data_IF_312699896846
#
_entry.id   IF_312699896846
#
_cell.length_a   1.000
_cell.length_b   1.000
_cell.length_c   1.000
_cell.angle_alpha   90.00
_cell.angle_beta   90.00
_cell.angle_gamma   90.00
#
_symmetry.space_group_name_H-M   'P 1'
#
loop_
_entity.id
_entity.type
_entity.pdbx_description
1 polymer ?
#
# COMPACT_ATOMS: atom_id res chain seq x y z
N UNK A 1 8.91 -37.73 -5.39
CA UNK A 1 9.61 -36.44 -4.90
C UNK A 1 9.76 -35.54 -5.73
N UNK A 2 8.78 -34.06 -5.91
CA UNK A 2 8.88 -33.42 -7.13
C UNK A 2 10.18 -32.84 -6.66
N UNK A 3 10.72 -32.60 -8.35
CA UNK A 3 12.34 -32.05 -8.03
C UNK A 3 12.65 -30.86 -7.34
N UNK A 4 11.72 -29.86 -7.05
CA UNK A 4 11.50 -28.71 -6.71
C UNK A 4 11.36 -28.78 -4.88
N UNK A 5 10.65 -29.60 -4.37
CA UNK A 5 10.19 -29.74 -3.10
C UNK A 5 11.98 -29.64 -2.21
N UNK A 6 10.81 -28.49 -1.64
CA UNK A 6 12.04 -28.12 0.00
C UNK A 6 13.00 -27.01 -0.59
N UNK A 7 12.76 -26.52 -1.88
CA UNK A 7 13.92 -25.14 -2.04
C UNK A 7 13.35 -24.24 -1.31
N UNK A 8 12.17 -24.03 -1.67
CA UNK A 8 11.88 -22.50 -0.32
C UNK A 8 12.00 -22.92 0.91
N UNK A 9 12.13 -23.33 1.60
CA UNK A 9 12.16 -24.18 2.69
C UNK A 9 13.20 -22.97 4.01
N UNK A 10 14.39 -22.55 3.14
CA UNK A 10 14.97 -21.20 4.23
C UNK A 10 14.80 -20.02 3.28
N UNK A 11 13.27 -19.61 2.47
CA UNK A 11 13.17 -18.71 2.49
C UNK A 11 13.36 -18.43 0.42
N UNK A 12 12.98 -17.37 0.18
CA UNK A 12 13.30 -16.82 -1.46
C UNK A 12 14.30 -15.75 -1.27
N UNK A 13 15.22 -15.46 -1.77
CA UNK A 13 16.00 -14.00 -2.24
C UNK A 13 15.18 -13.04 -2.26
N UNK A 14 14.66 -13.32 -3.72
CA UNK A 14 13.18 -12.19 -3.94
C UNK A 14 12.09 -12.89 -3.63
N UNK A 15 10.96 -11.79 -3.40
CA UNK A 15 9.16 -12.23 -3.13
C UNK A 15 9.07 -10.98 -4.38
N UNK A 16 7.81 -10.90 -4.75
CA UNK A 16 7.45 -9.95 -5.78
C UNK A 16 6.17 -10.04 -5.66
N UNK A 17 5.53 -8.78 -5.77
CA UNK A 17 3.94 -9.10 -5.56
C UNK A 17 3.63 -7.18 -6.72
N UNK A 18 3.23 -8.00 -8.02
CA UNK A 18 3.11 -6.81 -9.56
C UNK A 18 1.59 -6.75 -9.22
N UNK A 19 1.26 -5.13 -9.05
CA UNK A 19 -0.38 -5.11 -9.88
C UNK A 19 -1.05 -5.85 -9.04
N UNK A 20 -0.70 -6.37 -7.24
CA UNK A 20 -1.64 -6.67 -6.36
C UNK A 20 -1.65 -6.52 -5.50
N UNK A 21 -0.92 -5.69 -5.06
CA UNK A 21 -0.80 -5.10 -3.09
C UNK A 21 -1.92 -4.45 -3.11
N UNK A 22 -2.74 -4.23 -3.74
CA UNK A 22 -3.75 -2.77 -3.24
C UNK A 22 -4.81 -3.94 -2.77
N UNK A 23 -4.72 -5.33 -3.25
CA UNK A 23 -6.01 -5.85 -2.79
C UNK A 23 -5.79 -6.37 -1.58
N UNK A 24 -4.47 -6.43 -0.52
CA UNK A 24 -4.63 -6.63 0.73
C UNK A 24 -4.74 -5.79 1.59
N UNK A 25 -4.82 -4.42 1.17
CA UNK A 25 -5.30 -3.21 1.70
C UNK A 25 -7.16 -3.02 2.14
N UNK A 26 -8.18 -4.17 1.60
CA UNK A 26 -8.92 -4.75 1.97
C UNK A 26 -9.78 -3.58 3.51
N UNK A 27 -8.32 -4.56 4.70
CA UNK A 27 -8.66 -4.92 6.09
C UNK A 27 -7.25 -4.89 6.61
N UNK A 28 -6.75 -4.36 8.06
CA UNK A 28 -5.96 -4.47 8.64
C UNK A 28 -5.34 -6.60 8.68
N UNK A 29 -6.62 -7.49 8.79
CA UNK A 29 -6.33 -8.37 9.54
C UNK A 29 -5.73 -9.10 7.95
N UNK A 30 -6.45 -9.18 6.65
CA UNK A 30 -5.89 -9.24 5.43
C UNK A 30 -4.60 -8.89 5.14
N UNK A 31 -4.30 -7.35 5.43
CA UNK A 31 -2.73 -6.81 5.11
C UNK A 31 -1.94 -7.84 6.24
N UNK A 32 -2.13 -7.60 7.41
CA UNK A 32 -0.83 -8.42 8.36
C UNK A 32 -0.99 -9.55 7.99
N UNK A 33 -1.84 -10.37 7.34
CA UNK A 33 -1.93 -12.20 7.21
C UNK A 33 -0.35 -11.97 5.71
N UNK A 34 -0.37 -11.26 5.01
CA UNK A 34 -0.41 -10.52 3.99
C UNK A 34 1.32 -10.74 3.90
N UNK A 35 1.42 -9.09 4.87
CA UNK A 35 2.83 -9.23 5.24
C UNK A 35 3.79 -10.18 5.89
N UNK A 36 3.36 -10.97 6.81
CA UNK A 36 3.42 -12.15 7.42
C UNK A 36 3.93 -13.05 6.63
N UNK A 37 3.01 -13.76 5.60
CA UNK A 37 3.78 -14.10 4.34
C UNK A 37 5.02 -14.11 3.68
N UNK A 38 4.86 -12.78 3.71
CA UNK A 38 6.15 -12.01 2.81
C UNK A 38 7.13 -12.08 3.62
N UNK A 39 7.25 -11.92 4.89
CA UNK A 39 8.30 -11.82 5.56
C UNK A 39 8.78 -13.31 6.07
N UNK A 40 8.12 -14.00 6.42
CA UNK A 40 8.33 -15.43 6.67
C UNK A 40 8.74 -16.52 5.31
N UNK A 41 8.16 -15.59 3.95
CA UNK A 41 9.23 -16.10 2.70
C UNK A 41 10.05 -16.17 2.38
N UNK A 42 10.71 -14.50 2.64
CA UNK A 42 12.11 -13.43 2.37
C UNK A 42 12.47 -14.13 3.44
N UNK A 43 14.13 -14.41 2.88
CA UNK A 43 15.52 -14.77 3.30
C UNK A 43 15.60 -13.25 4.29
N UNK A 44 16.73 -13.20 5.27
CA UNK A 44 17.48 -12.01 5.65
C UNK A 44 18.16 -11.32 4.58
N UNK A 45 18.67 -10.71 4.24
CA UNK A 45 19.01 -10.03 3.23
C UNK A 45 18.57 -10.04 1.76
N UNK A 46 17.18 -10.78 1.62
CA UNK A 46 16.63 -10.85 0.39
C UNK A 46 15.63 -9.57 0.28
N UNK A 47 14.99 -9.73 -0.64
CA UNK A 47 14.57 -8.47 -1.41
C UNK A 47 12.87 -8.75 -1.52
N UNK A 48 11.68 -7.70 -1.20
CA UNK A 48 10.22 -7.85 -1.41
C UNK A 48 10.22 -6.48 -2.56
N UNK A 49 9.62 -6.99 -3.28
CA UNK A 49 9.48 -5.87 -4.91
C UNK A 49 7.80 -5.53 -4.77
N UNK A 50 7.32 -4.35 -5.35
CA UNK A 50 5.85 -4.64 -5.11
C UNK A 50 5.90 -3.64 -5.69
N UNK A 51 4.81 -3.26 -6.84
CA UNK A 51 3.94 -2.24 -7.44
C UNK A 51 2.64 -2.16 -7.42
N UNK A 52 1.82 -1.10 -7.65
CA UNK A 52 0.64 -0.37 -7.30
C UNK A 52 0.23 0.80 -7.96
N UNK A 53 -0.80 1.18 -7.86
CA UNK A 53 -0.97 2.02 -8.05
C UNK A 53 -0.76 2.77 -6.44
N UNK A 54 -0.44 4.57 -7.00
CA UNK A 54 -0.33 5.50 -6.16
C UNK A 54 -1.24 6.16 -5.17
N UNK A 55 -1.67 5.33 -4.18
CA UNK A 55 -2.56 5.70 -3.35
C UNK A 55 -2.94 6.63 -2.85
N UNK A 56 -1.90 7.47 -2.29
CA UNK A 56 -1.88 9.27 -2.43
C UNK A 56 -2.13 10.62 -3.72
N UNK A 57 -1.74 9.84 -4.63
CA UNK A 57 -1.73 10.30 -6.12
C UNK A 57 -3.28 10.10 -6.16
N UNK A 58 -4.31 8.59 -6.29
CA UNK A 58 -5.30 8.72 -6.88
C UNK A 58 -6.43 9.32 -5.83
N UNK A 59 -6.40 9.16 -4.15
CA UNK A 59 -6.94 10.07 -3.38
C UNK A 59 -6.83 11.14 -3.73
N UNK A 60 -6.22 12.12 -3.67
CA UNK A 60 -5.73 13.28 -4.62
C UNK A 60 -6.81 13.84 -5.44
N UNK A 61 -6.14 13.11 -6.57
CA UNK A 61 -7.29 13.00 -7.99
C UNK A 61 -9.27 13.14 -7.76
N UNK A 62 -8.80 12.16 -6.96
CA UNK A 62 -10.57 11.63 -6.09
C UNK A 62 -11.02 12.88 -5.25
N UNK A 63 -10.42 13.74 -4.49
CA UNK A 63 -10.82 14.81 -3.40
C UNK A 63 -12.07 15.10 -3.70
N UNK A 64 -12.06 15.71 -4.81
CA UNK A 64 -13.14 16.39 -5.29
C UNK A 64 -14.48 15.90 -5.57
N UNK A 65 -14.50 14.69 -5.79
CA UNK A 65 -15.58 13.16 -6.42
C UNK A 65 -16.29 13.28 -4.97
N UNK A 66 -17.29 12.79 -5.27
CA UNK A 66 -18.41 11.87 -4.40
C UNK A 66 -18.15 10.39 -4.43
N UNK A 67 -18.84 9.40 -3.41
CA UNK A 67 -18.96 8.32 -3.64
C UNK A 67 -19.20 8.25 -5.19
N UNK A 68 -19.17 7.08 -5.52
CA UNK A 68 -19.37 6.47 -6.90
C UNK A 68 -19.58 7.76 -8.35
N UNK A 69 -18.82 8.83 -8.26
CA UNK A 69 -18.33 9.77 -8.96
C UNK A 69 -17.35 8.64 -9.32
N UNK A 70 -16.44 9.12 -10.71
CA UNK A 70 -15.68 8.68 -11.35
C UNK A 70 -14.60 9.66 -12.12
N UNK A 71 -13.16 8.80 -12.69
CA UNK A 71 -12.52 10.06 -13.61
C UNK A 71 -12.50 8.73 -14.81
N UNK A 72 -12.33 9.10 -15.89
CA UNK A 72 -12.10 8.15 -17.41
C UNK A 72 -11.18 8.89 -17.92
N UNK A 73 -10.35 7.52 -18.56
CA UNK A 73 -9.69 7.79 -19.77
C UNK A 73 -9.92 7.19 -20.92
N UNK A 74 -10.46 8.15 -21.99
CA UNK A 74 -10.70 7.63 -23.36
C UNK A 74 -9.91 7.42 -24.34
N UNK A 75 -9.76 6.73 -25.37
CA UNK A 75 -8.74 6.45 -26.63
C UNK A 75 -9.90 6.71 -27.86
N UNK A 76 -9.87 7.44 -28.56
CA UNK A 76 -10.79 7.78 -30.05
C UNK A 76 -12.15 7.65 -29.35
N UNK A 77 -12.36 8.37 -28.13
CA UNK A 77 -14.07 8.30 -27.97
C UNK A 77 -14.30 7.18 -26.47
N UNK A 78 -13.70 6.18 -27.20
CA UNK A 78 -13.95 4.73 -26.22
C UNK A 78 -13.04 4.76 -25.22
N UNK A 79 -13.98 4.17 -24.00
CA UNK A 79 -13.30 3.98 -22.16
C UNK A 79 -12.38 2.96 -22.25
N UNK A 80 -11.25 3.23 -21.83
CA UNK A 80 -9.98 2.62 -21.95
C UNK A 80 -9.74 2.37 -20.53
N UNK A 81 -9.73 3.48 -19.52
CA UNK A 81 -9.69 3.11 -17.81
C UNK A 81 -10.74 4.15 -17.84
N UNK A 82 -11.22 3.94 -16.28
CA UNK A 82 -11.64 4.39 -15.40
C UNK A 82 -11.64 3.73 -13.91
N UNK A 83 -11.33 5.33 -13.00
CA UNK A 83 -11.42 4.99 -11.43
C UNK A 83 -13.02 5.45 -11.03
N UNK A 84 -13.67 5.01 -10.21
CA UNK A 84 -14.40 5.37 -9.21
C UNK A 84 -14.27 5.37 -7.85
N UNK A 85 -14.67 6.52 -7.41
CA UNK A 85 -14.62 6.62 -5.71
C UNK A 85 -15.61 5.67 -4.81
N UNK A 86 -15.45 4.69 -4.10
CA UNK A 86 -16.17 4.26 -3.57
C UNK A 86 -16.55 4.26 -1.88
N UNK A 87 -15.71 5.28 -1.45
CA UNK A 87 -15.08 5.48 0.22
C UNK A 87 -15.65 7.00 0.27
N UNK A 88 -16.21 7.37 1.58
CA UNK A 88 -16.90 8.79 2.24
C UNK A 88 -15.48 9.55 3.23
N UNK A 89 -14.50 9.05 3.35
CA UNK A 89 -13.18 9.56 3.92
C UNK A 89 -12.79 10.81 3.25
N UNK A 90 -12.28 11.68 4.43
CA UNK A 90 -12.17 12.96 3.33
C UNK A 90 -10.57 13.18 3.82
N UNK A 91 -9.81 12.50 4.92
CA UNK A 91 -8.50 12.01 4.77
C UNK A 91 -7.49 11.09 4.79
N UNK A 92 -6.47 10.72 4.09
CA UNK A 92 -5.81 9.00 4.09
C UNK A 92 -4.76 9.62 4.83
N UNK A 93 -4.41 9.37 6.09
CA UNK A 93 -3.64 9.42 7.13
C UNK A 93 -2.24 8.49 6.91
N UNK A 94 -1.15 8.64 7.40
CA UNK A 94 -0.21 7.73 7.17
C UNK A 94 -0.18 6.49 8.84
N UNK A 95 -1.51 6.05 8.39
CA UNK A 95 -1.77 5.15 9.92
C UNK A 95 -2.60 4.00 9.58
N UNK A 96 -2.87 3.04 10.52
CA UNK A 96 -4.09 1.87 10.04
C UNK A 96 -5.44 2.00 9.74
N UNK A 97 -6.08 3.68 9.74
CA UNK A 97 -7.21 4.30 9.10
C UNK A 97 -6.74 4.60 7.97
N UNK A 98 -5.90 3.95 6.92
CA UNK A 98 -6.02 4.55 5.92
C UNK A 98 -5.83 3.01 4.96
N UNK A 99 -6.66 2.02 5.67
CA UNK A 99 -6.41 0.87 5.06
C UNK A 99 -8.61 0.95 4.54
N UNK A 100 -8.97 -0.05 3.67
CA UNK A 100 -10.29 0.30 3.25
C UNK A 100 -10.71 1.25 2.19
N UNK A 101 -9.74 1.94 2.08
CA UNK A 101 -10.20 3.07 0.64
C UNK A 101 -10.74 2.39 -0.38
N UNK A 102 -11.88 1.61 -0.65
CA UNK A 102 -12.25 1.33 -1.63
C UNK A 102 -12.11 1.91 -2.76
N UNK A 103 -12.13 1.16 -4.28
CA UNK A 103 -12.32 2.15 -5.31
C UNK A 103 -12.66 0.75 -6.40
N UNK A 104 -13.36 1.46 -7.33
CA UNK A 104 -13.30 0.22 -8.24
C UNK A 104 -12.99 0.89 -10.51
N UNK A 105 -11.98 -0.06 -10.36
CA UNK A 105 -11.08 0.25 -11.41
C UNK A 105 -11.47 -0.59 -12.50
N UNK A 106 -11.91 -0.09 -14.12
CA UNK A 106 -11.95 -0.37 -14.48
C UNK A 106 -10.93 -0.30 -15.78
N UNK A 107 -9.89 -1.57 -16.43
CA UNK A 107 -9.49 -1.74 -17.60
C UNK A 107 -9.69 -2.05 -18.68
N UNK A 108 -9.64 -1.73 -20.29
CA UNK A 108 -10.43 -2.37 -21.47
C UNK A 108 -10.08 -3.57 -21.39
N UNK A 109 -8.61 -3.78 -21.21
CA UNK A 109 -7.90 -5.22 -21.39
C UNK A 109 -8.28 -6.14 -20.42
N UNK A 110 -8.78 -5.59 -18.99
CA UNK A 110 -9.90 -6.65 -18.75
C UNK A 110 -11.05 -6.69 -18.83
N UNK A 111 -11.69 -5.84 -19.31
CA UNK A 111 -13.18 -6.26 -19.62
C UNK A 111 -14.59 -5.27 -18.92
N UNK A 112 -14.03 -5.52 -17.72
CA UNK A 112 -14.73 -5.32 -16.12
C UNK A 112 -14.47 -4.62 -15.48
N UNK A 113 -14.81 -4.22 -14.34
CA UNK A 113 -14.49 -3.38 -13.35
C UNK A 113 -13.84 -3.92 -12.48
N UNK A 114 -13.08 -3.85 -11.76
CA UNK A 114 -12.09 -4.79 -10.30
C UNK A 114 -12.61 -3.79 -9.14
N UNK A 115 -12.92 -4.55 -7.96
CA UNK A 115 -12.78 -3.77 -6.16
C UNK A 115 -11.18 -4.20 -6.73
N UNK A 116 -10.97 -2.49 -5.99
CA UNK A 116 -9.28 -2.26 -5.41
C UNK A 116 -9.31 -1.52 -4.02
N UNK A 117 -7.94 -1.56 -3.48
CA UNK A 117 -7.96 -0.52 -2.11
C UNK A 117 -6.74 0.77 -2.35
N UNK A 118 -6.95 1.93 -1.58
CA UNK A 118 -5.95 2.50 -2.36
C UNK A 118 -4.53 2.32 -1.17
N UNK A 119 -3.55 2.03 -1.56
CA UNK A 119 -2.00 1.86 -0.83
C UNK A 119 -1.41 3.18 -0.39
N UNK A 120 -1.40 3.36 0.95
CA UNK A 120 -0.84 4.48 1.52
C UNK A 120 0.53 4.17 1.44
N UNK A 121 1.44 4.74 0.88
CA UNK A 121 2.90 4.76 0.49
C UNK A 121 3.80 5.14 1.93
N UNK A 122 3.05 5.47 2.64
CA UNK A 122 4.32 6.19 4.51
C UNK A 122 3.58 4.71 5.46
N UNK A 123 2.22 4.73 5.51
CA UNK A 123 1.39 3.62 6.11
C UNK A 123 2.66 2.36 5.91
N UNK A 124 2.74 2.01 4.43
CA UNK A 124 3.30 0.62 4.27
C UNK A 124 4.85 0.80 4.42
N UNK A 125 5.08 1.50 3.89
CA UNK A 125 6.59 1.67 4.89
C UNK A 125 7.04 1.56 6.10
N UNK A 126 6.47 2.22 6.86
CA UNK A 126 6.22 1.94 8.03
C UNK A 126 5.90 1.06 8.82
N UNK A 127 4.97 -0.18 8.58
CA UNK A 127 4.27 -1.34 8.44
C UNK A 127 5.27 -2.63 8.20
N UNK A 128 6.33 -2.42 7.31
CA UNK A 128 6.91 -3.00 6.63
C UNK A 128 8.41 -3.54 7.58
N UNK A 129 8.60 -1.96 8.05
CA UNK A 129 9.49 -1.93 9.44
C UNK A 129 9.09 -3.34 10.82
N UNK A 130 8.56 -3.13 10.91
CA UNK A 130 8.28 -4.26 11.75
C UNK A 130 7.98 -5.48 11.60
N UNK A 131 7.72 -5.93 10.04
CA UNK A 131 7.85 -7.04 9.69
C UNK A 131 9.32 -7.33 9.48
N UNK A 132 10.17 -6.67 9.39
CA UNK A 132 11.84 -7.05 9.33
C UNK A 132 12.58 -6.63 7.89
N UNK A 133 11.93 -5.66 7.61
CA UNK A 133 11.79 -4.80 6.00
C UNK A 133 12.13 -3.33 6.47
N UNK A 134 13.02 -2.91 5.41
CA UNK A 134 13.44 -1.29 4.99
C UNK A 134 13.27 -1.40 3.73
N UNK A 135 13.25 -0.09 3.00
CA UNK A 135 13.17 0.39 1.31
C UNK A 135 15.01 0.33 1.48
N UNK A 136 15.32 0.21 0.33
CA UNK A 136 16.81 -0.04 -0.38
C UNK A 136 17.54 1.70 0.27
N UNK A 137 18.50 1.76 0.43
CA UNK A 137 19.00 3.13 0.63
C UNK A 137 19.68 3.35 -0.56
N UNK A 138 20.29 4.52 -0.48
CA UNK A 138 20.84 4.83 -1.71
C UNK A 138 22.26 4.33 -1.92
N UNK A 139 22.91 3.75 -1.29
CA UNK A 139 24.69 3.04 -1.55
C UNK A 139 23.77 2.01 -2.27
N UNK A 140 22.59 1.27 -1.77
CA UNK A 140 22.10 -0.11 -2.42
C UNK A 140 21.66 0.37 -3.52
N UNK A 141 20.84 1.50 -4.05
CA UNK A 141 19.99 2.11 -5.43
C UNK A 141 21.42 2.02 -6.45
N UNK A 142 22.27 2.74 -6.01
CA UNK A 142 23.79 2.81 -6.65
C UNK A 142 24.75 1.64 -7.31
N UNK A 143 24.63 0.72 -6.36
CA UNK A 143 25.19 -0.86 -6.20
C UNK A 143 24.11 -1.40 -7.61
N UNK A 144 22.60 -1.45 -7.31
CA UNK A 144 21.83 -1.85 -8.16
C UNK A 144 21.78 -1.29 -9.81
N UNK A 145 22.17 0.20 -9.33
CA UNK A 145 21.82 1.18 -10.69
C UNK A 145 20.22 1.44 -10.79
N UNK A 146 19.87 1.58 -9.76
CA UNK A 146 18.18 1.98 -9.61
C UNK A 146 17.85 2.98 -8.79
N UNK A 147 16.97 4.34 -8.90
CA UNK A 147 16.95 5.82 -9.14
C UNK A 147 16.99 5.45 -7.46
N UNK A 148 15.84 4.87 -6.72
CA UNK A 148 15.29 5.12 -5.54
C UNK A 148 14.92 3.84 -5.05
N UNK A 149 14.62 3.21 -3.62
CA UNK A 149 13.84 2.24 -3.40
C UNK A 149 12.05 1.93 -3.53
N UNK A 150 12.07 3.39 -3.77
CA UNK A 150 10.22 3.87 -3.85
C UNK A 150 10.43 5.22 -4.89
N UNK A 151 9.80 4.97 -5.63
CA UNK A 151 8.79 6.32 -6.61
C UNK A 151 7.53 6.04 -7.24
N UNK A 152 7.43 7.09 -8.14
CA UNK A 152 6.22 6.94 -9.38
C UNK A 152 7.03 6.30 -10.53
N UNK A 153 5.54 6.10 -11.48
CA UNK A 153 6.51 5.20 -12.92
C UNK A 153 6.72 6.48 -13.85
N UNK A 154 6.36 7.37 -13.56
CA UNK A 154 6.63 8.88 -14.30
C UNK A 154 8.40 9.34 -13.87
N UNK A 155 8.34 9.28 -13.06
CA UNK A 155 10.03 9.36 -12.00
C UNK A 155 10.64 7.86 -12.67
N UNK A 156 10.52 6.99 -12.92
CA UNK A 156 11.46 5.51 -13.62
C UNK A 156 11.12 6.21 -15.04
N UNK A 157 10.14 6.74 -15.88
CA UNK A 157 10.26 6.90 -16.95
C UNK A 157 11.41 7.86 -17.87
N UNK A 158 11.34 9.06 -16.50
CA UNK A 158 12.35 9.99 -16.89
C UNK A 158 13.66 9.69 -16.97
N UNK A 159 14.11 9.00 -15.68
CA UNK A 159 15.46 8.29 -15.58
C UNK A 159 15.78 7.26 -17.02
N UNK A 160 14.67 6.76 -16.91
CA UNK A 160 14.81 5.85 -18.60
C UNK A 160 15.40 6.72 -19.84
N UNK A 161 14.22 7.65 -20.27
CA UNK A 161 14.60 8.78 -21.13
C UNK A 161 16.07 9.28 -20.83
N UNK A 162 16.49 9.89 -19.90
CA UNK A 162 17.98 10.60 -19.38
C UNK A 162 18.75 9.11 -19.39
N UNK A 163 18.35 7.72 -19.16
CA UNK A 163 19.77 6.64 -19.87
C UNK A 163 19.55 6.22 -21.13
N UNK A 164 18.48 7.05 -21.60
CA UNK A 164 19.15 6.63 -22.93
C UNK A 164 19.60 7.94 -24.03
N UNK A 165 19.03 9.08 -23.59
CA UNK A 165 19.67 10.02 -24.31
C UNK A 165 21.68 9.88 -23.66
N UNK A 166 21.48 9.95 -22.76
CA UNK A 166 22.94 9.77 -22.13
C UNK A 166 23.96 8.48 -23.00
N UNK A 167 22.87 7.09 -23.83
CA UNK A 167 23.80 6.03 -24.06
C UNK A 167 24.02 4.80 -22.88
N UNK A 168 23.43 5.09 -21.52
CA UNK A 168 23.49 3.86 -21.15
C UNK A 168 22.76 2.55 -21.49
N UNK A 169 21.62 2.36 -21.71
CA UNK A 169 20.53 1.82 -22.39
C UNK A 169 20.35 2.39 -23.87
N UNK A 170 19.56 0.94 -24.45
CA UNK A 170 19.32 1.01 -26.22
C UNK A 170 18.38 1.49 -25.97
N UNK A 171 17.57 2.67 -26.68
CA UNK A 171 16.12 2.17 -27.26
C UNK A 171 15.46 1.28 -27.51
N UNK A 172 15.67 0.95 -28.45
CA UNK A 172 15.38 -0.57 -28.64
C UNK A 172 15.15 -1.53 -28.10
N UNK A 173 15.73 -1.63 -26.58
CA UNK A 173 15.63 -2.48 -25.38
C UNK A 173 14.61 -2.36 -24.86
N UNK A 174 13.61 -1.05 -24.84
CA UNK A 174 13.01 -0.38 -24.39
C UNK A 174 11.46 0.35 -24.77
N UNK A 175 11.63 -0.16 -26.16
CA UNK A 175 10.60 0.08 -27.17
C UNK A 175 8.94 0.69 -27.01
N UNK A 176 8.44 -0.55 -26.30
CA UNK A 176 7.50 -0.76 -25.58
C UNK A 176 7.40 0.58 -24.89
N UNK A 177 8.36 0.73 -23.81
CA UNK A 177 8.01 1.51 -22.92
C UNK A 177 8.37 3.41 -23.56
N UNK A 178 9.05 3.55 -24.54
CA UNK A 178 9.02 4.79 -25.17
C UNK A 178 7.84 5.06 -26.00
N UNK A 179 7.19 4.05 -26.95
CA UNK A 179 6.35 4.18 -27.71
C UNK A 179 5.06 4.61 -27.17
N UNK A 180 4.86 4.40 -25.70
CA UNK A 180 3.66 5.01 -25.24
C UNK A 180 3.15 6.12 -25.59
N UNK A 181 1.87 5.71 -25.89
CA UNK A 181 1.03 6.68 -26.20
C UNK A 181 0.65 7.91 -24.75
N UNK A 182 0.17 9.00 -25.32
CA UNK A 182 -0.84 10.12 -24.12
C UNK A 182 -1.17 9.66 -22.94
N UNK A 183 -2.34 8.60 -23.37
CA UNK A 183 -3.45 7.90 -22.54
C UNK A 183 -2.89 6.72 -21.74
N UNK A 184 -1.33 5.86 -22.35
CA UNK A 184 -0.65 4.94 -22.05
C UNK A 184 0.23 5.55 -20.77
N UNK A 185 0.63 6.57 -20.95
CA UNK A 185 1.38 7.34 -19.71
C UNK A 185 1.14 7.65 -18.49
N UNK A 186 -0.18 8.74 -18.83
CA UNK A 186 -1.10 8.62 -18.01
C UNK A 186 -1.92 7.23 -17.15
N UNK A 187 -1.83 6.49 -17.73
CA UNK A 187 -2.61 5.20 -17.08
C UNK A 187 -1.29 4.79 -16.13
N UNK A 188 -0.14 4.55 -16.47
CA UNK A 188 0.97 4.22 -16.28
C UNK A 188 1.73 5.12 -15.25
N UNK A 189 1.58 6.18 -15.58
CA UNK A 189 2.29 7.27 -14.23
C UNK A 189 1.49 7.25 -12.95
N UNK A 190 0.18 6.84 -12.82
CA UNK A 190 -0.64 6.34 -11.42
C UNK A 190 -0.17 5.27 -11.09
N UNK A 191 1.08 4.71 -10.96
CA UNK A 191 1.69 3.34 -10.58
C UNK A 191 2.82 3.94 -9.77
N UNK A 192 3.32 3.36 -8.73
CA UNK A 192 4.45 3.35 -7.75
C UNK A 192 5.16 2.14 -7.17
N UNK A 193 6.14 2.41 -7.71
CA UNK A 193 7.51 0.74 -7.05
C UNK A 193 7.72 0.69 -5.56
N UNK A 194 8.07 -0.29 -5.37
CA UNK A 194 8.94 -0.84 -3.94
C UNK A 194 9.68 -1.37 -3.87
N UNK A 195 10.94 -1.61 -3.29
CA UNK A 195 11.91 -2.41 -3.24
C UNK A 195 12.32 -1.80 -1.93
N UNK A 196 11.86 -2.89 -1.09
CA UNK A 196 12.45 -3.34 0.14
C UNK A 196 13.49 -4.50 0.12
N UNK A 197 14.45 -4.60 1.26
CA UNK A 197 15.45 -5.33 1.79
C UNK A 197 14.76 -5.85 3.01
N UNK A 198 15.19 -7.22 3.59
CA UNK A 198 14.77 -8.19 4.51
C UNK A 198 16.05 -7.36 5.44
N UNK A 199 16.24 -6.92 6.23
CA UNK A 199 17.45 -6.56 7.35
C UNK A 199 16.93 -7.38 8.77
N UNK A 200 16.15 -8.37 8.99
CA UNK A 200 16.08 -9.07 10.43
C UNK A 200 15.15 -10.15 10.25
N UNK A 201 15.19 -11.35 11.02
CA UNK A 201 14.05 -11.67 11.13
C UNK A 201 13.01 -10.98 12.47
N UNK A 202 11.93 -11.67 12.22
CA UNK A 202 11.21 -11.13 13.30
C UNK A 202 10.03 -12.25 13.52
N UNK A 203 9.36 -12.36 14.69
CA UNK A 203 8.42 -13.37 14.62
C UNK A 203 7.10 -12.70 14.44
N UNK A 204 6.35 -13.08 13.18
CA UNK A 204 5.66 -12.24 12.53
C UNK A 204 4.15 -12.33 13.10
N UNK A 205 4.03 -13.34 13.91
CA UNK A 205 3.10 -13.99 14.90
C UNK A 205 2.51 -12.63 15.76
N UNK A 206 3.71 -12.58 16.78
CA UNK A 206 3.69 -11.68 17.22
C UNK A 206 3.67 -9.68 17.02
N UNK A 207 3.87 -9.58 15.72
CA UNK A 207 3.55 -8.35 15.40
C UNK A 207 2.36 -7.83 15.05
N UNK A 208 1.57 -8.91 14.64
CA UNK A 208 0.01 -8.98 13.98
C UNK A 208 -0.33 -9.28 16.03
N UNK A 209 -0.17 -9.56 16.82
CA UNK A 209 -0.66 -9.64 18.36
C UNK A 209 -0.68 -7.96 18.47
N UNK A 210 0.35 -7.17 18.23
CA UNK A 210 1.08 -5.93 19.00
C UNK A 210 0.49 -5.14 18.12
N UNK A 211 0.02 -5.04 16.43
CA UNK A 211 -0.94 -4.38 16.34
C UNK A 211 -2.54 -4.21 16.53
N UNK A 212 -3.01 -5.69 16.56
CA UNK A 212 -3.94 -5.90 17.47
C UNK A 212 -4.48 -5.24 18.63
N UNK A 213 -3.22 -4.97 19.10
CA UNK A 213 -4.32 -4.41 20.61
C UNK A 213 -3.49 -2.89 20.83
N UNK A 214 -2.62 -2.59 19.63
CA UNK A 214 -2.58 -0.90 19.30
C UNK A 214 -3.93 -0.51 18.96
N UNK A 215 -4.68 -1.31 18.20
CA UNK A 215 -5.75 -1.25 17.27
C UNK A 215 -6.89 -1.11 18.52
N UNK A 216 -6.88 -1.85 19.59
CA UNK A 216 -8.24 -1.78 20.75
C UNK A 216 -7.47 -0.48 21.65
N UNK A 217 -6.11 -0.24 21.75
CA UNK A 217 -5.86 1.07 22.81
C UNK A 217 -5.65 2.54 21.35
N UNK A 218 -6.42 2.65 20.34
CA UNK A 218 -6.51 3.59 19.75
C UNK A 218 -8.04 3.50 20.10
N UNK A 219 -8.85 2.48 19.47
CA UNK A 219 -10.70 2.95 19.69
C UNK A 219 -10.96 2.78 20.85
N UNK A 220 -9.76 2.32 21.89
CA UNK A 220 -10.61 2.77 23.71
C UNK A 220 -10.10 4.27 23.64
N UNK A 221 -9.19 5.12 23.30
CA UNK A 221 -8.67 6.46 22.98
C UNK A 221 -9.66 7.30 22.47
N UNK A 222 -9.78 6.76 20.93
CA UNK A 222 -11.50 7.84 20.44
C UNK A 222 -12.77 7.69 20.63
N UNK A 223 -13.02 5.98 21.83
CA UNK A 223 -14.62 5.97 22.43
C UNK A 223 -14.07 6.91 23.88
N UNK A 224 -12.96 7.52 24.54
CA UNK A 224 -13.02 7.88 25.62
C UNK A 224 -13.03 9.66 25.31
N UNK A 225 -11.95 9.96 24.20
CA UNK A 225 -12.53 11.23 23.43
C UNK A 225 -14.21 11.58 23.33
N UNK A 226 -14.99 10.64 22.64
CA UNK A 226 -15.81 10.77 22.55
C UNK A 226 -17.05 10.95 23.35
N UNK A 227 -16.77 10.03 24.22
CA UNK A 227 -17.21 10.21 25.78
C UNK A 227 -17.29 11.56 26.28
N UNK A 228 -15.84 11.83 26.45
CA UNK A 228 -15.86 13.26 27.12
C UNK A 228 -16.11 14.78 26.38
N UNK A 229 -16.67 14.35 24.95
CA UNK A 229 -16.99 15.45 24.10
C UNK A 229 -18.58 15.56 24.47
N UNK A 230 -18.72 14.24 24.43
CA UNK A 230 -20.40 14.05 24.96
C UNK A 230 -21.23 14.63 26.31
N UNK A 231 -19.90 14.51 27.25
CA UNK A 231 -19.84 15.22 28.54
C UNK A 231 -19.91 16.40 28.86
N UNK A 232 -19.40 17.23 27.79
CA UNK A 232 -19.11 18.81 27.65
C UNK A 232 -20.28 19.04 27.09
N UNK A 233 -20.77 18.79 26.05
CA UNK A 233 -22.22 19.29 25.40
C UNK A 233 -23.50 18.68 26.17
N UNK A 234 -23.63 17.98 27.08
CA UNK A 234 -24.74 17.59 27.78
C UNK A 234 -24.09 18.04 28.98
N UNK A 235 -24.84 18.86 29.39
CA UNK A 235 -25.31 19.45 31.00
C UNK A 235 -26.09 18.21 31.80
N UNK A 236 -25.40 17.38 31.69
CA UNK A 236 -26.57 15.95 32.70
C UNK A 236 -25.54 15.82 33.86
N UNK A 237 -26.16 15.18 35.06
CA UNK A 237 -26.16 15.21 36.17
C UNK A 237 -25.05 14.32 36.75
N UNK A 238 -23.92 14.23 37.24
CA UNK A 238 -23.12 13.19 37.35
C UNK A 238 -23.60 11.51 37.90
N UNK A 239 -23.44 10.75 37.01
CA UNK A 239 -23.42 9.39 37.27
C UNK A 239 -21.94 8.99 37.46
N UNK A 240 -21.62 8.03 39.14
CA UNK A 240 -20.57 7.51 39.11
C UNK A 240 -19.96 6.10 38.16
N UNK A 241 -19.07 6.79 37.48
CA UNK A 241 -18.66 5.64 36.56
C UNK A 241 -17.50 5.24 36.77
N UNK A 242 -16.73 5.39 38.45
CA UNK A 242 -16.30 4.34 38.59
C UNK A 242 -15.81 3.43 38.57
N UNK A 243 -17.47 2.53 39.13
CA UNK A 243 -17.91 1.23 39.57
C UNK A 243 -17.48 0.40 37.90
N UNK A 244 -17.52 0.79 37.01
CA UNK A 244 -16.68 -0.27 36.20
C UNK A 244 -15.72 -0.81 35.43
N UNK A 245 -14.92 0.35 35.90
CA UNK A 245 -13.66 0.45 35.17
C UNK A 245 -12.46 -1.11 35.90
N UNK A 246 -13.36 -1.32 37.23
CA UNK A 246 -12.55 -2.09 38.55
C UNK A 246 -12.73 -3.59 37.98
N UNK A 247 -14.08 -3.93 37.06
CA UNK A 247 -14.10 -5.15 36.92
C UNK A 247 -13.60 -6.16 35.51
N UNK A 248 -12.71 -5.32 34.67
CA UNK A 248 -12.19 -5.83 33.73
C UNK A 248 -10.83 -6.10 33.93
N UNK A 249 -9.93 -5.43 34.85
CA UNK A 249 -8.67 -5.77 35.29
C UNK A 249 -8.23 -7.33 35.92
N UNK A 250 -8.98 -8.03 36.44
CA UNK A 250 -9.07 -8.63 37.58
C UNK A 250 -9.95 -10.12 36.85
N UNK A 251 -9.39 -10.60 36.18
CA UNK A 251 -9.26 -12.16 35.40
C UNK A 251 -8.52 -12.36 34.51
#
# INVERSE_FOLDING_TARGET
VFKHYGKGKDGFNITSCQFALHYFFENITILQQFLRNVSECTKVNGYFVATCYDGNKIFNMLESYKKGESITINKNGKKVWEVEKQYDFLEFKDDSSSVNYKISVYQDSIGKPAKEFLVNSKYLIRVMENYGFRLINDTECKDMNIPSGTNSFEALFTNMTDDIRDGYVQEKDLKSATEMKDYEQRISFLNRYFIFKKIREVNAENVIIDDRYISKTDEEEKLTEFLEEQEKNVKIKKLPYKLKIKQITNN
#
